data_IF_976220344008
#
_entry.id   IF_976220344008
#
_cell.length_a   1.000
_cell.length_b   1.000
_cell.length_c   1.000
_cell.angle_alpha   90.00
_cell.angle_beta   90.00
_cell.angle_gamma   90.00
#
_symmetry.space_group_name_H-M   'P 1'
#
loop_
_entity.id
_entity.type
_entity.pdbx_description
1 polymer ?
#
# COMPACT_ATOMS: atom_id res chain seq x y z
N UNK A 1 -6.62 -17.34 -14.74
CA UNK A 1 -5.85 -17.02 -13.44
C UNK A 1 -5.86 -15.33 -13.61
N UNK A 2 -6.79 -14.69 -13.06
CA UNK A 2 -6.38 -12.94 -12.68
C UNK A 2 -5.84 -12.82 -12.01
N UNK A 3 -5.06 -11.76 -12.53
CA UNK A 3 -3.33 -11.48 -11.75
C UNK A 3 -4.09 -10.39 -10.93
N UNK A 4 -4.28 -10.51 -9.74
CA UNK A 4 -4.66 -9.29 -8.42
C UNK A 4 -3.67 -8.50 -8.56
N UNK A 5 -3.93 -7.61 -8.99
CA UNK A 5 -2.80 -6.47 -9.16
C UNK A 5 -1.98 -6.26 -7.94
N UNK A 6 -1.13 -6.83 -7.59
CA UNK A 6 -0.23 -6.75 -6.29
C UNK A 6 0.03 -5.05 -6.35
N UNK A 7 -0.59 -4.47 -5.19
CA UNK A 7 -0.64 -3.04 -5.02
C UNK A 7 0.41 -2.84 -4.21
N UNK A 8 1.69 -1.99 -4.21
CA UNK A 8 2.83 -1.76 -3.15
C UNK A 8 1.98 -0.25 -2.66
N UNK A 9 1.81 -0.20 -1.18
CA UNK A 9 1.40 0.86 -0.22
C UNK A 9 2.36 1.24 0.65
N UNK A 10 2.82 2.40 0.87
CA UNK A 10 3.66 3.54 1.56
C UNK A 10 3.04 3.86 2.79
N UNK A 11 3.40 3.91 4.36
CA UNK A 11 3.48 4.32 5.44
C UNK A 11 3.59 5.76 5.14
N UNK A 12 2.77 6.53 5.57
CA UNK A 12 2.64 8.51 5.23
C UNK A 12 3.68 8.75 6.78
N UNK A 13 3.26 7.65 8.00
CA UNK A 13 4.27 7.83 9.05
C UNK A 13 4.97 7.22 9.49
N UNK A 14 5.77 6.28 8.94
CA UNK A 14 6.75 5.49 9.25
C UNK A 14 7.53 4.90 8.29
N UNK A 15 7.00 5.41 6.63
CA UNK A 15 7.73 5.10 5.64
C UNK A 15 7.39 3.51 5.24
N UNK A 16 6.82 3.11 5.94
CA UNK A 16 6.64 0.84 5.78
C UNK A 16 5.72 1.02 4.64
N UNK A 17 6.33 -0.16 3.35
CA UNK A 17 5.72 -0.34 2.34
C UNK A 17 5.16 -2.05 2.94
N UNK A 18 4.38 -1.84 2.25
CA UNK A 18 3.47 -3.41 2.27
C UNK A 18 3.10 -3.51 0.88
N UNK A 19 2.96 -4.89 0.51
CA UNK A 19 2.87 -5.12 -0.75
C UNK A 19 1.57 -6.42 -0.77
N UNK A 20 0.37 -5.56 -1.18
CA UNK A 20 -1.22 -6.30 -0.91
C UNK A 20 -1.37 -6.63 -2.43
N UNK A 21 -2.21 -8.27 -2.40
CA UNK A 21 -3.05 -8.22 -3.58
C UNK A 21 -4.52 -7.60 -3.49
N UNK A 22 -4.97 -7.41 -2.29
CA UNK A 22 -6.07 -7.32 -1.82
C UNK A 22 -6.10 -5.36 -1.15
N UNK A 23 -6.66 -4.34 -2.54
CA UNK A 23 -6.77 -3.07 -1.90
C UNK A 23 -7.88 -2.63 -0.64
N UNK A 24 -7.42 -3.60 0.30
CA UNK A 24 -8.05 -3.30 1.54
C UNK A 24 -7.33 -2.34 2.34
N UNK A 25 -5.89 -2.75 2.54
CA UNK A 25 -4.93 -1.74 3.60
C UNK A 25 -5.02 -0.48 3.49
N UNK A 26 -5.73 0.00 4.47
CA UNK A 26 -5.78 1.99 4.71
C UNK A 26 -5.01 2.69 5.84
N UNK A 27 -4.31 1.17 6.53
CA UNK A 27 -3.28 1.08 8.11
C UNK A 27 -2.34 0.72 7.92
N UNK A 28 -1.57 1.06 8.88
CA UNK A 28 0.00 0.59 9.10
C UNK A 28 -0.08 -0.01 10.10
N UNK A 29 0.32 -1.79 10.17
CA UNK A 29 0.37 -2.61 11.62
C UNK A 29 1.15 -2.02 12.42
N UNK A 30 2.16 -1.39 11.65
CA UNK A 30 2.89 -1.52 13.20
C UNK A 30 2.61 0.10 13.81
N UNK A 31 2.62 1.52 12.80
CA UNK A 31 2.34 2.46 13.84
C UNK A 31 0.92 2.74 13.85
N UNK A 32 -0.06 2.61 13.09
CA UNK A 32 -1.19 2.72 12.60
C UNK A 32 -1.72 3.91 12.20
N UNK A 33 -0.75 4.44 11.61
CA UNK A 33 -0.69 5.34 10.03
C UNK A 33 -1.89 5.31 9.07
N UNK A 34 -1.61 6.03 8.24
CA UNK A 34 -2.61 6.13 7.10
C UNK A 34 -1.55 5.35 6.01
N UNK A 35 -2.13 4.32 5.17
CA UNK A 35 -1.39 3.71 3.98
C UNK A 35 -1.94 4.37 2.77
N UNK A 36 -0.77 4.54 1.78
CA UNK A 36 -1.19 5.07 0.29
C UNK A 36 -0.75 4.28 -0.42
N UNK A 37 -1.48 3.97 -1.86
CA UNK A 37 -0.66 3.51 -2.56
C UNK A 37 0.39 4.03 -3.58
N UNK A 38 1.76 3.62 -3.59
CA UNK A 38 2.94 3.87 -4.25
C UNK A 38 2.45 3.61 -6.04
N UNK A 39 1.19 3.64 -6.13
CA UNK A 39 0.95 3.92 -7.67
C UNK A 39 1.80 5.00 -8.29
N UNK A 40 2.42 4.79 -8.77
CA UNK A 40 3.93 5.45 -9.50
C UNK A 40 2.71 6.45 -10.57
N UNK A 41 2.48 7.59 -10.37
CA UNK A 41 1.85 8.26 -10.94
C UNK A 41 2.88 8.27 -12.04
N UNK A 42 2.71 7.89 -13.50
CA UNK A 42 3.76 8.26 -14.48
C UNK A 42 2.67 9.53 -15.30
N UNK A 43 3.52 10.37 -15.14
CA UNK A 43 3.35 11.55 -16.26
C UNK A 43 3.44 11.81 -17.25
#
# INVERSE_FOLDING_TARGET
>A
MTLEAQREYECLQCGRREMTGDALISTCRRCGGEMRNVELVKD
#
